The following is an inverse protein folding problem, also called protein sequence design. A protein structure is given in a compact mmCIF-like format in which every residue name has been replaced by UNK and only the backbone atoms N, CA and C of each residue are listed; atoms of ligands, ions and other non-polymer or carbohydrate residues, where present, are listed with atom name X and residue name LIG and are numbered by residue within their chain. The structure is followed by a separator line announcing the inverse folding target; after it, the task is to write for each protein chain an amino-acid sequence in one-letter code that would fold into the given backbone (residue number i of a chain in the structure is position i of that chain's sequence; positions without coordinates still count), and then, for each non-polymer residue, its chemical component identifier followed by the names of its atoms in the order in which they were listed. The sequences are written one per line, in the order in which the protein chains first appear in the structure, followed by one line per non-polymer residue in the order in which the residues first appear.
data_IF_189697453006
#
_entry.id   IF_189697453006
#
_cell.length_a   1.000
_cell.length_b   1.000
_cell.length_c   1.000
_cell.angle_alpha   90.00
_cell.angle_beta   90.00
_cell.angle_gamma   90.00
#
_symmetry.space_group_name_H-M   'P 1'
#
loop_
_entity.id
_entity.type
_entity.pdbx_description
1 polymer ?
#
# COMPACT_ATOMS: atom_id res chain seq x y z
N UNK A 1 -0.66 -8.65 -11.01
CA UNK A 1 -1.12 -9.94 -10.73
C UNK A 1 -2.59 -9.27 -10.39
N UNK A 2 -2.72 -8.22 -9.68
CA UNK A 2 -3.99 -7.42 -9.50
C UNK A 2 -4.81 -6.88 -10.59
N UNK A 3 -3.71 -6.58 -11.69
CA UNK A 3 -4.73 -6.19 -13.05
C UNK A 3 -5.09 -7.15 -13.60
N UNK A 4 -4.99 -8.36 -13.17
CA UNK A 4 -5.78 -9.69 -13.28
C UNK A 4 -6.94 -9.48 -12.88
N UNK A 5 -7.01 -9.38 -11.53
CA UNK A 5 -8.19 -9.51 -11.01
C UNK A 5 -9.09 -8.24 -11.19
N UNK A 6 -8.48 -7.22 -11.56
CA UNK A 6 -9.55 -5.95 -12.10
C UNK A 6 -10.00 -6.33 -13.70
N UNK A 7 -9.28 -7.12 -14.37
CA UNK A 7 -9.61 -7.63 -15.44
C UNK A 7 -11.02 -8.72 -15.03
N UNK A 8 -11.39 -9.18 -14.30
CA UNK A 8 -12.68 -10.15 -13.87
C UNK A 8 -13.48 -9.43 -13.11
N UNK A 9 -13.17 -7.69 -12.85
CA UNK A 9 -14.02 -7.02 -12.31
C UNK A 9 -14.27 -7.44 -10.82
N UNK A 10 -13.19 -7.85 -10.53
CA UNK A 10 -12.41 -7.54 -8.91
C UNK A 10 -12.00 -6.46 -8.20
N UNK A 11 -12.65 -5.64 -7.70
CA UNK A 11 -11.63 -4.59 -7.42
C UNK A 11 -10.42 -5.07 -6.24
N UNK A 12 -9.38 -4.55 -6.28
CA UNK A 12 -8.10 -5.00 -5.35
C UNK A 12 -7.55 -3.58 -4.56
N UNK A 13 -7.57 -3.65 -3.36
CA UNK A 13 -7.12 -2.86 -2.52
C UNK A 13 -5.91 -3.46 -1.60
N UNK A 14 -4.34 -3.00 -2.06
CA UNK A 14 -3.19 -3.45 -1.28
C UNK A 14 -2.82 -2.25 -0.10
N UNK A 15 -2.06 -2.74 0.72
CA UNK A 15 -1.99 -1.73 1.98
C UNK A 15 -0.23 -2.04 2.17
N UNK A 16 0.37 -0.97 1.81
CA UNK A 16 2.06 -1.23 1.84
C UNK A 16 2.47 -0.13 2.46
N UNK A 17 4.33 -0.65 2.85
CA UNK A 17 4.73 0.84 3.55
C UNK A 17 4.86 1.68 2.11
N UNK A 18 5.08 3.19 2.36
CA UNK A 18 4.97 4.37 1.04
C UNK A 18 6.99 3.82 0.82
N UNK A 19 7.13 3.80 0.06
CA UNK A 19 8.69 3.50 -0.53
C UNK A 19 8.40 3.90 -2.05
N UNK A 20 10.19 4.03 -2.69
CA UNK A 20 10.06 4.43 -3.86
C UNK A 20 9.51 3.10 -4.71
N UNK A 21 10.15 1.84 -4.51
CA UNK A 21 9.94 0.64 -4.70
C UNK A 21 8.23 0.54 -5.07
N UNK A 22 8.07 0.21 -3.85
CA UNK A 22 6.00 -0.16 -3.50
C UNK A 22 5.46 1.42 -4.57
N UNK A 23 5.73 2.53 -4.89
CA UNK A 23 5.19 3.80 -5.44
C UNK A 23 5.56 3.04 -7.19
N UNK A 24 6.80 2.60 -7.53
CA UNK A 24 7.00 2.30 -8.60
C UNK A 24 6.02 0.26 -9.23
N UNK A 25 5.71 -0.07 -8.05
CA UNK A 25 5.37 -1.51 -8.21
C UNK A 25 3.70 -1.58 -8.33
N UNK A 26 3.34 -0.26 -7.81
CA UNK A 26 1.48 0.06 -8.17
C UNK A 26 1.67 1.08 -8.50
N UNK A 27 2.55 1.60 -9.91
CA UNK A 27 2.33 2.85 -10.57
C UNK A 27 0.91 2.62 -11.24
N UNK A 28 0.01 1.74 -11.68
CA UNK A 28 -1.13 1.93 -12.38
C UNK A 28 -2.22 1.55 -11.29
N UNK A 29 -2.41 1.99 -10.31
CA UNK A 29 -3.26 2.08 -9.35
C UNK A 29 -3.15 3.49 -8.74
N UNK A 30 -4.52 3.97 -7.92
CA UNK A 30 -4.71 5.13 -7.63
C UNK A 30 -3.86 4.97 -6.20
N UNK A 31 -3.24 5.75 -5.60
CA UNK A 31 -2.28 5.92 -4.45
C UNK A 31 -3.06 6.99 -3.68
N UNK A 32 -3.43 6.06 -2.24
CA UNK A 32 -3.79 7.11 -0.92
C UNK A 32 -2.91 7.25 0.18
N UNK A 33 -2.30 8.08 0.60
CA UNK A 33 -0.85 7.94 1.48
C UNK A 33 -2.03 8.05 2.81
N UNK A 34 -1.50 7.41 4.13
CA UNK A 34 -1.98 7.55 5.07
C UNK A 34 -1.17 6.95 5.97
N UNK A 35 -0.86 8.44 7.04
CA UNK A 35 -0.37 8.11 8.17
C UNK A 35 -0.42 7.15 9.49
N UNK A 36 -0.27 6.29 9.53
CA UNK A 36 -0.15 5.24 10.20
C UNK A 36 0.97 4.92 11.87
N UNK A 37 0.89 4.62 12.58
CA UNK A 37 1.53 4.40 13.86
C UNK A 37 1.77 2.71 13.45
N UNK A 38 3.14 2.36 13.39
CA UNK A 38 3.45 1.23 13.20
C UNK A 38 3.56 0.71 14.93
N UNK A 39 2.12 -0.18 15.20
CA UNK A 39 2.07 -1.34 16.54
C UNK A 39 3.14 -2.22 16.73
N UNK A 40 3.17 -3.17 15.50
CA UNK A 40 4.41 -4.01 15.34
C UNK A 40 5.92 -3.45 14.81
N UNK A 41 6.79 -3.19 15.69
CA UNK A 41 8.41 -2.97 15.30
C UNK A 41 8.74 -4.38 16.49
N UNK A 42 9.97 -5.15 15.56
CA UNK A 42 10.98 -6.18 16.52
C UNK A 42 11.73 -5.28 17.29
N UNK A 43 11.68 -4.08 17.30
CA UNK A 43 12.64 -3.17 18.33
C UNK A 43 11.22 -2.02 18.76
N UNK A 44 10.65 -1.52 20.17
CA UNK A 44 9.70 -0.94 20.66
C UNK A 44 9.90 0.31 20.44
N UNK A 45 11.17 0.61 20.53
CA UNK A 45 11.56 2.00 20.40
C UNK A 45 11.80 2.48 19.45
N UNK A 46 11.70 2.15 18.39
CA UNK A 46 11.51 2.80 17.36
C UNK A 46 10.16 2.87 16.05
N UNK A 47 9.35 2.82 17.31
CA UNK A 47 7.48 2.99 16.55
C UNK A 47 7.27 4.55 16.22
N UNK A 48 8.26 4.61 15.13
CA UNK A 48 7.90 6.33 14.92
C UNK A 48 6.48 6.22 13.88
N UNK A 49 5.88 6.86 13.55
CA UNK A 49 4.68 7.50 12.16
C UNK A 49 5.61 7.02 10.95
N UNK A 50 4.65 6.37 10.54
CA UNK A 50 5.66 6.05 8.97
C UNK A 50 4.25 6.35 7.74
N UNK A 51 4.63 6.33 6.83
CA UNK A 51 3.56 6.55 6.15
C UNK A 51 3.25 5.35 5.13
N UNK A 52 1.89 4.69 5.08
CA UNK A 52 1.61 3.95 4.43
C UNK A 52 0.81 4.21 2.75
N UNK A 53 0.98 3.25 2.28
CA UNK A 53 0.46 3.15 0.83
C UNK A 53 -0.42 2.53 0.61
N UNK A 54 -1.36 2.64 0.51
CA UNK A 54 -2.98 2.50 -0.52
C UNK A 54 -2.79 2.37 -1.73
N UNK A 55 -2.76 0.70 -2.49
CA UNK A 55 -3.00 1.25 -3.83
C UNK A 55 -4.31 0.47 -4.05
N UNK A 56 -5.35 1.73 -4.73
CA UNK A 56 -6.59 1.27 -4.97
C UNK A 56 -6.14 0.35 -6.79
N UNK A 57 -7.18 -0.63 -7.29
CA UNK A 57 -7.25 -0.75 -8.28
C UNK A 57 -8.94 -0.90 -8.37
N UNK A 58 -9.82 -0.38 -9.15
CA UNK A 58 -10.63 -0.76 -9.69
C UNK A 58 -10.86 -1.60 -11.31
N UNK A 59 -12.11 -2.00 -11.27
CA UNK A 59 -12.66 -2.13 -12.66
C UNK A 59 -12.73 -1.50 -13.86
#
# INVERSE_FOLDING_TARGET
MAEKLVSKRIPVLISNHDTPDTREWYKTAEHFQVKVRRSISSNGGTRKKVDELLALYLP
#
